data_IF_473584248035
#
_entry.id   IF_473584248035
#
_cell.length_a   1.000
_cell.length_b   1.000
_cell.length_c   1.000
_cell.angle_alpha   90.00
_cell.angle_beta   90.00
_cell.angle_gamma   90.00
#
_symmetry.space_group_name_H-M   'P 1'
#
loop_
_entity.id
_entity.type
_entity.pdbx_description
1 polymer ?
#
# COMPACT_ATOMS: atom_id res chain seq x y z
N UNK A 1 40.17 2.76 -69.04
CA UNK A 1 40.89 3.94 -67.90
C UNK A 1 41.03 3.64 -66.76
N UNK A 2 42.48 3.09 -65.98
CA UNK A 2 43.45 3.62 -65.92
C UNK A 2 43.00 5.03 -64.65
N UNK A 3 43.82 4.63 -63.15
CA UNK A 3 44.79 4.27 -62.94
C UNK A 3 45.06 4.47 -61.14
N UNK A 4 45.03 3.13 -60.32
CA UNK A 4 46.80 2.81 -59.84
C UNK A 4 46.89 4.14 -59.07
N UNK A 5 47.99 3.37 -57.94
CA UNK A 5 49.06 4.29 -57.55
C UNK A 5 48.39 5.05 -56.00
N UNK A 6 49.12 5.16 -54.42
CA UNK A 6 50.42 4.32 -54.54
C UNK A 6 50.42 3.67 -53.38
N UNK A 7 51.28 2.76 -52.87
CA UNK A 7 51.38 1.71 -51.50
C UNK A 7 53.07 2.89 -51.75
N UNK A 8 52.94 3.00 -50.21
CA UNK A 8 55.36 3.40 -50.24
C UNK A 8 55.25 2.26 -49.32
N UNK A 9 56.24 1.99 -49.14
CA UNK A 9 57.32 0.91 -49.02
C UNK A 9 58.15 0.84 -47.40
N UNK A 10 57.88 -0.03 -46.88
CA UNK A 10 58.77 -0.47 -45.56
C UNK A 10 59.82 -1.75 -46.20
N UNK A 11 60.80 -0.74 -45.90
CA UNK A 11 62.05 -1.36 -46.05
C UNK A 11 62.55 -2.61 -45.18
N UNK A 12 63.30 -3.50 -45.77
CA UNK A 12 63.58 -4.81 -45.07
C UNK A 12 65.37 -4.36 -44.82
N UNK A 13 65.32 -4.45 -43.74
CA UNK A 13 66.65 -4.53 -42.92
C UNK A 13 66.67 -5.99 -42.06
N UNK A 14 68.26 -6.33 -42.78
CA UNK A 14 68.87 -7.86 -42.48
C UNK A 14 70.09 -7.59 -41.63
N UNK A 15 70.02 -7.58 -40.20
CA UNK A 15 70.94 -7.66 -39.27
C UNK A 15 70.78 -8.41 -38.46
N UNK A 16 71.79 -9.28 -38.41
CA UNK A 16 72.91 -10.44 -37.02
C UNK A 16 71.89 -11.09 -36.28
N UNK A 17 72.16 -12.39 -36.68
CA UNK A 17 71.79 -13.22 -35.68
C UNK A 17 73.10 -13.10 -34.53
N UNK A 18 72.80 -13.63 -32.96
CA UNK A 18 73.99 -13.05 -32.39
C UNK A 18 74.62 -14.32 -32.03
N UNK A 19 75.75 -14.62 -32.10
CA UNK A 19 76.82 -15.81 -32.22
C UNK A 19 76.55 -16.26 -30.67
N UNK A 20 76.98 -17.89 -30.30
CA UNK A 20 76.97 -18.27 -28.69
C UNK A 20 78.02 -18.11 -28.10
N UNK A 21 78.12 -17.83 -27.11
CA UNK A 21 78.84 -17.55 -26.49
C UNK A 21 80.45 -19.20 -25.79
N UNK A 22 80.90 -18.70 -26.12
CA UNK A 22 82.45 -20.06 -25.86
C UNK A 22 82.04 -20.74 -24.46
N UNK A 23 82.55 -22.19 -24.69
CA UNK A 23 82.70 -22.55 -23.55
C UNK A 23 83.83 -22.48 -22.78
N UNK A 24 83.76 -22.27 -21.34
CA UNK A 24 84.98 -21.85 -20.70
C UNK A 24 84.60 -23.01 -19.66
N UNK A 25 85.81 -24.26 -19.45
CA UNK A 25 86.25 -25.39 -18.63
C UNK A 25 86.33 -24.81 -17.21
N UNK A 26 86.11 -25.59 -16.60
CA UNK A 26 86.00 -25.92 -14.64
C UNK A 26 85.86 -25.21 -13.52
N UNK A 27 85.95 -25.59 -12.38
CA UNK A 27 86.43 -27.21 -11.70
C UNK A 27 85.02 -27.89 -11.29
N UNK A 28 85.07 -28.67 -10.34
CA UNK A 28 84.31 -29.76 -10.20
C UNK A 28 83.69 -29.36 -8.37
N UNK A 29 82.66 -30.30 -8.09
CA UNK A 29 82.06 -30.08 -6.85
C UNK A 29 81.92 -29.08 -5.45
N UNK A 30 81.35 -28.50 -5.59
CA UNK A 30 80.96 -28.18 -4.23
C UNK A 30 79.43 -28.28 -3.53
N UNK A 31 79.53 -29.03 -2.90
CA UNK A 31 78.70 -29.81 -2.53
C UNK A 31 76.82 -29.08 -2.03
N UNK A 32 76.42 -29.53 -2.34
CA UNK A 32 74.61 -29.22 -1.91
C UNK A 32 74.52 -29.07 -0.88
N UNK A 33 74.86 -28.06 0.09
CA UNK A 33 74.40 -27.81 1.14
C UNK A 33 72.41 -27.94 1.46
N UNK A 34 72.06 -28.87 2.13
CA UNK A 34 70.74 -29.38 1.95
C UNK A 34 70.11 -27.57 2.67
N UNK A 35 69.33 -27.19 1.65
CA UNK A 35 68.22 -25.96 1.84
C UNK A 35 67.23 -26.34 3.25
N UNK A 36 68.00 -25.77 4.88
CA UNK A 36 67.45 -25.80 5.86
C UNK A 36 66.02 -25.68 5.66
N UNK A 37 65.14 -27.05 5.50
CA UNK A 37 63.89 -26.67 5.45
C UNK A 37 63.46 -26.12 7.07
N UNK A 38 63.13 -24.75 7.22
CA UNK A 38 62.56 -23.80 8.54
C UNK A 38 61.59 -25.25 8.74
N UNK A 39 61.59 -25.92 9.60
CA UNK A 39 60.54 -26.64 10.60
C UNK A 39 59.78 -25.22 11.62
N UNK A 40 58.47 -25.06 10.95
CA UNK A 40 58.18 -23.79 11.22
C UNK A 40 57.78 -24.63 12.79
N UNK A 41 58.50 -24.01 13.79
CA UNK A 41 57.81 -24.29 15.33
C UNK A 41 56.51 -24.32 15.82
N UNK A 42 55.24 -25.99 16.54
CA UNK A 42 54.58 -25.83 16.31
C UNK A 42 53.27 -24.61 16.78
N UNK A 43 54.07 -23.82 17.28
CA UNK A 43 52.89 -22.42 17.82
C UNK A 43 53.12 -21.63 16.61
N UNK A 44 54.12 -21.84 15.52
CA UNK A 44 53.96 -20.73 14.29
C UNK A 44 52.95 -21.57 13.69
N UNK A 45 53.07 -22.51 13.54
CA UNK A 45 51.55 -23.08 12.87
C UNK A 45 49.94 -23.28 13.27
N UNK A 46 50.18 -23.03 14.95
CA UNK A 46 48.89 -22.21 15.18
C UNK A 46 48.45 -21.13 15.25
N UNK A 47 49.63 -20.00 15.18
CA UNK A 47 49.21 -18.54 15.00
C UNK A 47 48.95 -17.64 13.49
N UNK A 48 49.39 -18.77 12.24
CA UNK A 48 49.16 -18.89 11.27
C UNK A 48 48.19 -19.75 10.97
N UNK A 49 47.45 -20.33 11.35
CA UNK A 49 45.88 -21.34 11.48
C UNK A 49 44.65 -20.26 12.22
N UNK A 50 45.35 -19.41 12.92
CA UNK A 50 44.58 -18.18 13.96
C UNK A 50 44.39 -17.03 12.64
N UNK A 51 45.36 -16.75 12.39
CA UNK A 51 45.20 -15.66 11.18
C UNK A 51 44.55 -15.47 9.79
N UNK A 52 44.75 -17.06 9.81
CA UNK A 52 44.01 -17.24 7.88
C UNK A 52 42.80 -17.45 8.44
N UNK A 53 42.18 -17.89 9.67
CA UNK A 53 40.82 -17.92 10.16
C UNK A 53 40.11 -16.92 10.63
N UNK A 54 40.71 -16.04 10.89
CA UNK A 54 40.46 -14.67 11.14
C UNK A 54 40.35 -13.53 10.01
N UNK A 55 41.19 -14.04 9.36
CA UNK A 55 40.92 -13.33 7.47
C UNK A 55 39.78 -14.02 6.89
N UNK A 56 39.60 -15.59 6.80
CA UNK A 56 38.22 -16.12 6.55
C UNK A 56 37.12 -15.38 7.24
N UNK A 57 36.90 -15.35 8.56
CA UNK A 57 36.09 -14.71 9.32
C UNK A 57 36.02 -13.19 8.80
N UNK A 58 36.80 -12.46 8.69
CA UNK A 58 37.06 -11.37 8.03
C UNK A 58 36.41 -11.20 6.58
N UNK A 59 36.26 -12.27 5.84
CA UNK A 59 36.07 -12.51 4.06
C UNK A 59 34.30 -12.71 4.16
N UNK A 60 34.08 -13.43 5.36
CA UNK A 60 33.14 -13.93 5.55
C UNK A 60 31.84 -12.38 5.67
N UNK A 61 32.25 -11.75 7.13
CA UNK A 61 31.96 -9.95 6.72
C UNK A 61 31.60 -9.43 5.96
N UNK A 62 32.85 -9.59 5.02
CA UNK A 62 32.33 -8.56 3.68
C UNK A 62 31.74 -9.03 2.23
N UNK A 63 30.78 -10.16 2.77
CA UNK A 63 29.38 -10.16 1.86
C UNK A 63 28.57 -8.82 1.57
N UNK A 64 29.05 -8.18 0.07
CA UNK A 64 28.12 -7.37 -0.05
C UNK A 64 26.97 -7.78 0.01
N UNK A 65 26.37 -6.55 1.09
CA UNK A 65 24.69 -6.86 1.29
C UNK A 65 24.24 -6.49 -0.11
N UNK A 66 23.34 -7.73 -0.55
CA UNK A 66 22.91 -7.19 -1.95
C UNK A 66 22.02 -6.00 -1.95
N UNK A 67 23.02 -5.14 -2.13
CA UNK A 67 21.68 -3.78 -2.99
C UNK A 67 20.86 -4.51 -4.06
N UNK A 68 19.77 -4.39 -3.37
CA UNK A 68 18.49 -5.48 -4.25
C UNK A 68 17.91 -3.75 -5.00
N UNK A 69 18.13 -4.09 -6.65
CA UNK A 69 17.89 -3.52 -7.45
C UNK A 69 16.29 -2.47 -7.39
N UNK A 70 16.59 -1.31 -7.68
CA UNK A 70 14.85 -0.41 -7.82
C UNK A 70 14.38 -0.68 -8.95
N UNK A 71 13.19 -1.04 -8.38
CA UNK A 71 12.18 -1.40 -9.64
C UNK A 71 12.44 -0.11 -10.41
N UNK A 72 12.40 -0.14 -11.99
CA UNK A 72 12.41 0.78 -13.13
C UNK A 72 11.09 1.07 -13.35
N UNK A 73 11.55 2.35 -13.74
CA UNK A 73 10.11 3.35 -14.14
C UNK A 73 9.69 3.31 -15.41
N UNK A 74 8.77 2.25 -16.12
CA UNK A 74 8.02 2.15 -17.02
C UNK A 74 7.82 3.40 -17.99
N UNK A 75 8.44 3.33 -19.74
CA UNK A 75 8.25 4.25 -20.39
C UNK A 75 6.83 4.65 -20.52
N UNK A 76 6.37 5.80 -20.67
CA UNK A 76 4.86 6.29 -20.75
C UNK A 76 4.84 6.55 -22.33
N UNK A 77 3.94 5.45 -22.42
CA UNK A 77 3.66 4.60 -23.74
C UNK A 77 1.81 5.02 -24.11
N UNK A 78 0.92 4.91 -22.99
CA UNK A 78 -0.28 4.97 -23.24
C UNK A 78 -0.78 5.94 -21.43
N UNK A 79 -2.20 6.30 -21.66
CA UNK A 79 -2.66 6.24 -20.15
C UNK A 79 -2.76 5.60 -19.26
N UNK A 80 -2.99 4.02 -19.62
CA UNK A 80 -3.07 2.88 -18.68
C UNK A 80 -2.02 1.88 -19.19
N UNK A 81 -0.80 2.04 -18.08
CA UNK A 81 0.43 1.24 -18.07
C UNK A 81 -0.15 -0.49 -16.68
N UNK A 82 -1.05 -1.07 -17.35
CA UNK A 82 -0.76 -2.54 -16.34
C UNK A 82 0.51 -3.27 -16.72
N UNK A 83 1.21 -3.57 -16.02
CA UNK A 83 2.22 -4.53 -15.77
C UNK A 83 2.21 -5.92 -14.87
N UNK A 84 0.99 -6.16 -14.71
CA UNK A 84 0.14 -7.29 -13.80
C UNK A 84 -0.71 -8.37 -14.58
N UNK A 85 -0.94 -7.85 -16.15
CA UNK A 85 -2.17 -8.77 -16.44
C UNK A 85 -3.71 -8.49 -15.82
N UNK A 86 -3.58 -7.67 -14.92
CA UNK A 86 -4.77 -7.92 -14.06
C UNK A 86 -6.33 -7.25 -15.08
N UNK A 87 -5.78 -6.61 -16.01
CA UNK A 87 -7.19 -6.01 -16.53
C UNK A 87 -7.11 -6.56 -18.00
N UNK A 88 -8.20 -7.25 -18.33
CA UNK A 88 -8.35 -7.53 -20.07
C UNK A 88 -8.34 -6.52 -20.61
N UNK A 89 -8.15 -6.91 -22.02
CA UNK A 89 -8.02 -6.02 -23.38
C UNK A 89 -9.25 -5.00 -23.35
N UNK A 90 -10.30 -5.41 -23.16
CA UNK A 90 -11.13 -4.26 -23.48
C UNK A 90 -11.65 -3.63 -22.47
N UNK A 91 -11.51 -3.61 -20.89
CA UNK A 91 -11.44 -2.87 -20.07
C UNK A 91 -10.29 -1.79 -19.40
N UNK A 92 -8.74 -2.07 -19.90
CA UNK A 92 -7.79 -1.37 -20.45
C UNK A 92 -8.21 -0.51 -21.84
N UNK A 93 -8.74 -0.73 -22.72
CA UNK A 93 -8.95 -0.12 -23.94
C UNK A 93 -10.90 1.33 -23.43
N UNK A 94 -11.16 0.90 -22.25
CA UNK A 94 -12.76 1.81 -22.06
C UNK A 94 -11.94 2.82 -20.83
N UNK A 95 -10.90 2.32 -19.93
CA UNK A 95 -10.31 3.18 -19.59
C UNK A 95 -9.35 3.85 -19.96
N UNK A 96 -8.53 3.50 -21.31
CA UNK A 96 -7.62 4.63 -21.84
C UNK A 96 -8.45 5.65 -22.49
N UNK A 97 -9.74 5.03 -23.20
CA UNK A 97 -10.90 5.73 -23.99
C UNK A 97 -11.32 7.04 -23.06
N UNK A 98 -11.84 6.89 -22.06
CA UNK A 98 -12.26 7.65 -21.10
C UNK A 98 -11.10 8.72 -20.63
N UNK A 99 -10.04 8.25 -20.16
CA UNK A 99 -9.11 9.05 -20.09
C UNK A 99 -8.51 9.93 -20.96
N UNK A 100 -8.44 9.40 -22.41
CA UNK A 100 -8.41 10.22 -23.46
C UNK A 100 -9.43 11.27 -23.75
N UNK A 101 -10.67 10.98 -23.96
CA UNK A 101 -11.32 11.92 -23.54
C UNK A 101 -11.81 12.93 -22.70
N UNK A 102 -11.33 12.95 -21.32
CA UNK A 102 -11.25 13.70 -20.68
C UNK A 102 -10.35 14.39 -21.16
N UNK A 103 -9.44 14.48 -21.72
CA UNK A 103 -7.67 14.99 -21.60
C UNK A 103 -8.28 15.89 -23.08
N UNK A 104 -9.14 15.24 -23.71
CA UNK A 104 -9.67 16.48 -24.94
C UNK A 104 -10.52 17.21 -24.44
N UNK A 105 -11.61 17.00 -23.36
CA UNK A 105 -12.83 17.98 -22.64
C UNK A 105 -11.70 18.97 -21.91
N UNK A 106 -11.00 18.45 -21.13
CA UNK A 106 -10.78 19.53 -20.20
C UNK A 106 -8.58 19.57 -20.21
N UNK A 107 -7.87 19.19 -20.94
CA UNK A 107 -6.37 19.54 -21.24
C UNK A 107 -6.22 18.78 -19.86
N UNK A 108 -6.41 18.48 -18.47
CA UNK A 108 -6.13 17.81 -17.63
C UNK A 108 -5.77 16.21 -18.12
N UNK A 109 -4.34 15.67 -17.38
CA UNK A 109 -3.75 14.52 -18.15
C UNK A 109 -4.15 13.62 -16.47
N UNK A 110 -4.60 12.24 -17.06
CA UNK A 110 -4.64 11.48 -16.18
C UNK A 110 -4.02 10.18 -16.39
N UNK A 111 -3.32 9.83 -15.62
CA UNK A 111 -2.38 8.34 -15.92
C UNK A 111 -2.70 7.44 -14.60
N UNK A 112 -2.52 6.05 -15.23
CA UNK A 112 -2.78 4.88 -14.44
C UNK A 112 -1.30 4.01 -14.96
N UNK A 113 -1.18 3.34 -13.59
CA UNK A 113 0.20 2.66 -13.70
C UNK A 113 -0.15 1.48 -12.70
N UNK A 114 -0.23 0.41 -13.43
CA UNK A 114 -0.07 -1.12 -12.22
C UNK A 114 0.94 -1.91 -12.47
N UNK A 115 1.38 -2.20 -11.02
CA UNK A 115 2.73 -2.98 -11.01
C UNK A 115 2.47 -3.97 -9.83
N UNK A 116 2.91 -5.37 -10.03
CA UNK A 116 3.23 -6.18 -8.84
C UNK A 116 3.55 -5.99 -7.74
N UNK A 117 5.00 -5.06 -7.67
CA UNK A 117 5.65 -4.63 -6.13
C UNK A 117 6.45 -3.37 -6.49
N UNK A 118 6.84 -2.52 -5.97
CA UNK A 118 7.69 -1.49 -5.62
C UNK A 118 9.10 -1.82 -5.05
N UNK A 119 8.72 -2.92 -4.15
CA UNK A 119 10.35 -3.19 -2.84
C UNK A 119 11.28 -3.16 -3.74
N UNK A 120 12.62 -2.92 -3.03
CA UNK A 120 12.74 -2.70 -1.63
C UNK A 120 12.08 -1.21 -1.60
N UNK A 121 11.32 -0.66 -2.62
CA UNK A 121 11.01 1.21 -2.57
C UNK A 121 10.02 1.10 -1.67
N UNK A 122 9.61 2.42 -1.07
CA UNK A 122 8.14 2.32 -0.95
C UNK A 122 7.20 2.92 -2.00
N UNK A 123 6.01 2.94 -2.20
CA UNK A 123 5.13 3.65 -3.11
C UNK A 123 5.05 4.42 -3.24
N UNK A 124 5.47 5.74 -2.12
CA UNK A 124 5.50 7.31 -1.95
C UNK A 124 6.87 7.66 -2.55
N UNK A 125 7.86 6.72 -2.53
CA UNK A 125 9.32 6.94 -3.52
C UNK A 125 9.54 7.03 -4.68
N UNK A 126 8.60 5.85 -4.95
CA UNK A 126 8.49 5.28 -6.36
C UNK A 126 7.13 5.96 -7.34
N UNK A 127 6.34 6.59 -6.60
CA UNK A 127 5.84 7.78 -7.12
C UNK A 127 5.92 8.92 -8.15
N UNK A 128 7.29 9.59 -6.99
CA UNK A 128 8.33 10.09 -7.51
C UNK A 128 8.86 10.49 -8.68
N UNK A 129 9.70 9.57 -8.76
CA UNK A 129 10.28 8.75 -9.98
C UNK A 129 9.44 8.59 -11.08
N UNK A 130 8.29 8.20 -10.91
CA UNK A 130 7.20 7.83 -11.74
C UNK A 130 6.87 9.37 -12.16
N UNK A 131 6.95 10.23 -11.53
CA UNK A 131 6.04 11.85 -11.94
C UNK A 131 7.50 12.40 -12.57
N UNK A 132 8.66 11.80 -11.87
CA UNK A 132 9.62 13.33 -13.03
C UNK A 132 10.52 12.37 -14.35
N UNK A 133 9.54 11.14 -14.35
CA UNK A 133 10.13 10.84 -15.48
C UNK A 133 9.23 10.56 -16.20
N UNK A 134 7.63 10.71 -16.02
CA UNK A 134 6.15 10.88 -17.13
C UNK A 134 6.07 12.33 -17.20
N UNK A 135 6.45 13.18 -16.45
CA UNK A 135 5.77 14.96 -16.58
C UNK A 135 4.63 14.97 -16.80
N UNK A 136 4.06 14.27 -15.93
CA UNK A 136 2.63 14.07 -16.64
C UNK A 136 1.85 15.49 -16.18
N UNK A 137 0.72 16.28 -16.67
CA UNK A 137 0.30 17.10 -17.22
C UNK A 137 0.91 18.23 -18.45
N UNK A 138 -0.03 19.02 -18.73
CA UNK A 138 0.77 20.40 -19.72
C UNK A 138 1.84 20.95 -19.51
N UNK A 139 2.76 21.31 -20.11
CA UNK A 139 3.98 21.88 -19.87
C UNK A 139 3.96 23.36 -19.46
N UNK A 140 3.64 23.44 -17.72
CA UNK A 140 3.93 24.82 -17.16
C UNK A 140 2.31 25.21 -16.65
N UNK A 141 1.70 24.04 -16.98
CA UNK A 141 -0.14 24.02 -16.00
C UNK A 141 0.48 23.11 -15.04
N UNK A 142 0.99 21.63 -15.21
CA UNK A 142 1.25 20.81 -14.24
C UNK A 142 -0.34 20.12 -13.77
N UNK A 143 -1.06 20.30 -14.93
CA UNK A 143 -2.53 19.55 -14.24
C UNK A 143 -2.34 18.12 -14.55
N UNK A 144 -1.37 17.29 -14.43
CA UNK A 144 -1.58 15.94 -14.31
C UNK A 144 -1.39 15.17 -12.72
N UNK A 145 -2.29 14.02 -13.00
CA UNK A 145 -2.79 12.85 -11.96
C UNK A 145 -1.78 11.29 -12.21
N UNK A 146 -1.48 10.85 -11.50
CA UNK A 146 -1.04 9.78 -11.73
C UNK A 146 -1.68 8.84 -10.67
N UNK A 147 -2.00 8.03 -10.80
CA UNK A 147 -2.69 6.63 -9.91
C UNK A 147 -1.95 5.28 -9.82
N UNK A 148 -1.20 5.08 -9.26
CA UNK A 148 0.02 4.06 -8.98
C UNK A 148 -0.74 2.84 -7.72
N UNK A 149 -0.78 1.56 -8.57
CA UNK A 149 -1.36 0.96 -7.86
C UNK A 149 0.19 -1.15 -8.15
N UNK A 150 0.25 -0.77 -6.47
CA UNK A 150 1.33 -2.02 -6.74
C UNK A 150 0.33 -3.14 -5.60
N UNK A 151 0.11 -3.87 -6.72
CA UNK A 151 -1.11 -5.09 -6.80
C UNK A 151 -0.89 -6.03 -5.35
N UNK A 152 0.66 -6.65 -5.21
CA UNK A 152 1.60 -7.67 -5.19
C UNK A 152 2.57 -6.93 -3.43
N UNK A 153 2.47 -5.90 -3.47
CA UNK A 153 3.18 -4.76 -2.42
C UNK A 153 2.63 -5.51 -0.92
N UNK A 154 3.55 -5.60 0.02
CA UNK A 154 3.07 -5.99 1.43
C UNK A 154 2.96 -4.79 2.04
N UNK A 155 1.98 -4.99 2.84
CA UNK A 155 1.49 -3.97 3.97
C UNK A 155 1.81 -2.61 4.26
N UNK A 156 2.69 -2.77 4.48
CA UNK A 156 3.95 -1.62 5.07
C UNK A 156 4.78 -1.01 3.92
N UNK A 157 4.44 -1.20 2.91
CA UNK A 157 5.22 -0.41 1.94
C UNK A 157 3.68 0.26 0.74
N UNK A 158 2.70 0.38 0.88
CA UNK A 158 1.38 1.02 0.93
C UNK A 158 1.84 0.25 -0.95
N UNK A 159 0.16 0.31 -1.18
CA UNK A 159 -0.37 -0.15 -2.37
C UNK A 159 -1.11 0.20 -2.95
N UNK A 160 -1.88 1.62 -2.77
CA UNK A 160 -2.12 2.67 -4.00
C UNK A 160 -1.54 3.93 -3.28
N UNK A 161 -1.51 4.70 -4.54
CA UNK A 161 -1.22 6.09 -4.73
C UNK A 161 -1.57 6.88 -5.76
N UNK A 162 -1.73 8.73 -5.05
CA UNK A 162 -2.35 9.04 -6.68
C UNK A 162 -1.50 10.24 -6.36
N UNK A 163 -0.85 10.69 -7.00
CA UNK A 163 0.53 11.83 -7.40
C UNK A 163 -0.29 12.77 -8.07
N UNK A 164 -0.27 13.63 -7.79
CA UNK A 164 -1.11 14.84 -7.82
C UNK A 164 -0.20 16.26 -8.44
N UNK A 165 -0.17 16.99 -9.53
CA UNK A 165 0.35 18.13 -10.60
C UNK A 165 -0.06 19.43 -9.60
N UNK A 166 0.65 20.26 -9.55
CA UNK A 166 0.74 21.71 -8.56
C UNK A 166 -1.21 22.08 -9.51
N UNK A 167 -0.90 22.05 -11.12
CA UNK A 167 -2.22 22.58 -11.38
C UNK A 167 -3.09 22.51 -10.96
N UNK A 168 -3.31 21.36 -10.26
CA UNK A 168 -4.62 20.60 -9.72
C UNK A 168 -4.72 19.95 -8.43
N UNK A 169 -4.03 20.64 -7.63
CA UNK A 169 -3.86 20.81 -6.14
C UNK A 169 -4.92 20.94 -5.31
N UNK A 170 -5.34 22.14 -5.77
CA UNK A 170 -6.28 23.64 -5.52
C UNK A 170 -7.97 21.94 -5.05
N UNK A 171 -8.11 21.63 -6.38
CA UNK A 171 -9.38 21.05 -6.52
C UNK A 171 -9.21 19.40 -5.83
N UNK A 172 -7.70 18.79 -5.97
CA UNK A 172 -7.79 17.63 -5.75
C UNK A 172 -6.62 17.33 -4.45
N UNK A 173 -7.17 17.82 -3.35
CA UNK A 173 -6.18 18.23 -2.26
C UNK A 173 -5.52 16.40 -2.02
N UNK A 174 -4.58 16.09 -0.97
CA UNK A 174 -4.55 14.94 -0.41
C UNK A 174 -5.55 14.57 0.56
N UNK A 175 -6.53 15.67 1.53
CA UNK A 175 -7.33 14.74 1.73
C UNK A 175 -8.43 14.01 1.16
N UNK A 176 -8.55 15.01 -0.41
CA UNK A 176 -9.36 14.16 -0.86
C UNK A 176 -9.22 13.10 -1.63
N UNK A 177 -7.64 13.17 -2.62
CA UNK A 177 -7.30 11.46 -2.62
C UNK A 177 -7.25 10.50 -1.65
N UNK A 178 -6.67 10.79 -0.43
CA UNK A 178 -7.20 9.74 0.47
C UNK A 178 -8.55 9.14 0.67
N UNK A 179 -9.64 10.28 0.78
CA UNK A 179 -10.85 9.85 0.59
C UNK A 179 -10.97 8.76 -0.52
N UNK A 180 -10.37 9.18 -2.01
CA UNK A 180 -10.95 7.94 -2.76
C UNK A 180 -10.34 7.19 -2.80
N UNK A 181 -8.94 7.26 -2.14
CA UNK A 181 -8.65 6.06 -2.07
C UNK A 181 -9.07 4.90 -1.17
N UNK A 182 -9.37 5.31 -0.26
CA UNK A 182 -10.09 4.46 1.49
C UNK A 182 -11.53 4.74 0.70
N UNK A 183 -12.20 5.40 0.44
CA UNK A 183 -13.80 4.94 0.37
C UNK A 183 -14.23 4.62 -0.82
N UNK A 184 -13.28 4.66 -1.75
CA UNK A 184 -14.25 4.58 -3.13
C UNK A 184 -12.96 3.64 -3.70
N UNK A 185 -11.78 3.52 -4.00
CA UNK A 185 -11.29 2.40 -4.58
C UNK A 185 -11.02 1.17 -3.56
N UNK A 186 -11.00 1.64 -2.38
CA UNK A 186 -10.34 -0.04 -1.49
C UNK A 186 -11.01 -0.57 -1.47
N UNK A 187 -12.82 -0.44 -1.03
CA UNK A 187 -13.85 -1.62 -0.88
C UNK A 187 -13.81 -2.47 -2.31
N UNK A 188 -13.93 -1.96 -3.57
CA UNK A 188 -13.70 -2.78 -4.90
C UNK A 188 -12.30 -3.59 -5.00
N UNK A 189 -10.86 -3.25 -4.66
CA UNK A 189 -10.18 -3.74 -4.55
C UNK A 189 -9.96 -5.17 -3.39
N UNK A 190 -10.45 -5.04 -2.37
CA UNK A 190 -11.03 -6.19 -1.23
C UNK A 190 -11.66 -7.27 -1.76
N UNK A 191 -12.78 -6.26 -3.13
CA UNK A 191 -13.84 -7.91 -3.17
C UNK A 191 -12.62 -8.27 -4.75
N UNK A 192 -12.15 -7.80 -4.79
CA UNK A 192 -10.71 -8.47 -6.47
C UNK A 192 -11.49 -7.64 -7.66
N UNK A 193 -12.09 -6.93 -7.77
CA UNK A 193 -12.67 -6.14 -8.81
C UNK A 193 -11.83 -5.04 -8.69
N UNK A 194 -10.76 -5.29 -9.54
CA UNK A 194 -9.76 -3.90 -9.80
C UNK A 194 -9.56 -2.75 -10.79
N UNK A 195 -11.05 -3.57 -12.01
CA UNK A 195 -11.43 -2.50 -12.70
C UNK A 195 -12.35 -1.80 -12.68
N UNK A 196 -13.66 -2.35 -11.70
CA UNK A 196 -14.19 -1.58 -10.82
C UNK A 196 -13.92 -0.37 -10.17
N UNK A 197 -12.73 -0.83 -9.33
CA UNK A 197 -11.70 0.20 -8.32
C UNK A 197 -11.36 1.38 -9.18
N UNK A 198 -10.50 0.99 -10.21
CA UNK A 198 -9.91 1.94 -10.90
C UNK A 198 -11.18 3.08 -11.60
N UNK A 199 -11.94 2.12 -12.28
CA UNK A 199 -13.36 3.02 -12.93
C UNK A 199 -13.75 4.19 -12.66
N UNK A 200 -14.10 4.06 -10.94
CA UNK A 200 -14.91 4.73 -9.81
C UNK A 200 -13.86 5.35 -9.40
N UNK A 201 -12.42 4.97 -9.08
CA UNK A 201 -11.33 5.94 -8.88
C UNK A 201 -11.31 7.01 -9.78
N UNK A 202 -11.32 6.49 -11.25
CA UNK A 202 -11.02 7.59 -12.38
C UNK A 202 -12.09 8.75 -12.07
N UNK A 203 -13.42 8.43 -12.14
CA UNK A 203 -14.66 8.95 -12.27
C UNK A 203 -14.57 10.06 -10.50
N UNK A 204 -13.91 9.59 -9.86
CA UNK A 204 -14.17 10.49 -8.59
C UNK A 204 -12.85 11.15 -8.66
N UNK A 205 -11.85 10.95 -9.28
CA UNK A 205 -10.92 11.94 -9.77
C UNK A 205 -11.27 13.28 -10.44
N UNK A 206 -12.04 12.84 -11.62
CA UNK A 206 -12.54 13.43 -12.64
C UNK A 206 -13.49 14.24 -11.82
N UNK A 207 -14.15 13.89 -10.85
CA UNK A 207 -15.58 14.91 -9.93
C UNK A 207 -14.70 15.92 -9.15
N UNK A 208 -13.72 15.49 -8.40
CA UNK A 208 -13.07 16.54 -7.55
C UNK A 208 -12.21 17.17 -8.57
N UNK A 209 -11.78 17.15 -9.34
CA UNK A 209 -10.99 18.57 -10.27
C UNK A 209 -11.81 19.37 -11.13
N UNK A 210 -13.37 19.09 -11.49
CA UNK A 210 -14.31 19.69 -12.03
C UNK A 210 -15.01 19.99 -10.66
N UNK A 211 -14.53 20.14 -9.24
CA UNK A 211 -15.27 21.14 -7.86
C UNK A 211 -16.76 19.96 -7.56
N UNK A 212 -17.21 19.12 -8.41
CA UNK A 212 -18.31 17.96 -8.26
C UNK A 212 -17.94 17.80 -6.79
N UNK A 213 -19.39 17.29 -6.29
CA UNK A 213 -19.38 16.63 -5.07
C UNK A 213 -18.75 15.21 -5.00
N UNK A 214 -18.31 14.54 -4.23
CA UNK A 214 -17.82 13.12 -4.26
C UNK A 214 -18.51 12.35 -3.65
N UNK A 215 -18.79 10.86 -3.78
CA UNK A 215 -20.13 10.09 -3.72
C UNK A 215 -19.84 10.13 -2.08
N UNK A 216 -20.95 10.19 -1.84
CA UNK A 216 -20.90 9.70 -0.02
C UNK A 216 -19.89 8.61 0.30
N UNK A 217 -19.26 8.68 1.62
CA UNK A 217 -18.59 7.20 2.07
C UNK A 217 -19.13 6.34 2.36
N UNK A 218 -19.10 4.96 1.86
CA UNK A 218 -19.82 3.90 2.00
C UNK A 218 -19.16 3.68 3.63
N UNK A 219 -19.70 3.91 4.62
CA UNK A 219 -19.51 3.96 5.74
C UNK A 219 -20.20 2.86 6.31
N UNK A 220 -19.54 1.86 6.62
CA UNK A 220 -20.15 0.74 7.27
C UNK A 220 -21.24 0.95 8.51
N UNK A 221 -22.19 0.86 8.59
CA UNK A 221 -23.10 1.04 9.48
C UNK A 221 -22.49 0.80 10.86
N UNK A 222 -22.60 2.08 11.65
CA UNK A 222 -21.68 2.24 12.59
C UNK A 222 -21.77 0.95 13.75
N UNK A 223 -20.82 0.18 13.71
CA UNK A 223 -20.82 -1.01 14.32
C UNK A 223 -20.28 -0.76 15.53
N UNK A 224 -20.94 -0.26 16.42
CA UNK A 224 -20.73 0.70 17.67
C UNK A 224 -19.42 0.54 18.10
N UNK A 225 -18.52 0.94 18.36
CA UNK A 225 -17.18 0.76 18.79
C UNK A 225 -17.44 -0.02 20.00
N UNK A 226 -16.35 -1.48 19.97
CA UNK A 226 -16.31 -2.22 20.54
C UNK A 226 -15.42 -1.70 22.18
N UNK A 227 -16.11 -0.60 22.41
CA UNK A 227 -15.16 -0.25 23.85
C UNK A 227 -14.60 -1.03 24.77
N UNK A 228 -13.46 -1.39 24.99
CA UNK A 228 -12.88 -2.01 25.69
C UNK A 228 -13.83 -2.33 27.03
N UNK A 229 -14.63 -1.83 27.88
CA UNK A 229 -15.77 -1.65 28.39
C UNK A 229 -16.32 -2.69 28.23
N UNK A 230 -17.12 -2.89 27.01
CA UNK A 230 -17.89 -3.87 27.16
C UNK A 230 -17.74 -5.64 27.09
N UNK A 231 -16.10 -5.73 26.61
CA UNK A 231 -15.81 -6.74 26.96
C UNK A 231 -15.38 -7.58 28.70
N UNK A 232 -15.57 -6.00 28.76
CA UNK A 232 -15.64 -6.86 31.04
C UNK A 232 -17.09 -6.60 31.41
N UNK A 233 -17.97 -6.34 29.97
CA UNK A 233 -19.60 -6.70 31.17
C UNK A 233 -19.78 -8.18 31.70
N UNK A 234 -19.61 -9.17 30.89
CA UNK A 234 -20.20 -10.65 31.18
C UNK A 234 -19.22 -10.75 32.23
N UNK A 235 -17.75 -10.13 32.18
CA UNK A 235 -17.02 -10.24 33.96
C UNK A 235 -17.83 -9.87 35.00
N UNK A 236 -17.72 -8.36 34.56
CA UNK A 236 -18.90 -7.59 35.56
C UNK A 236 -19.82 -8.61 35.97
N UNK A 237 -21.04 -8.79 34.89
CA UNK A 237 -22.12 -9.39 35.37
C UNK A 237 -22.36 -10.79 36.34
N UNK A 238 -21.13 -11.70 35.76
CA UNK A 238 -20.69 -12.64 36.91
C UNK A 238 -20.30 -12.38 38.56
N UNK A 239 -19.28 -11.65 38.01
CA UNK A 239 -19.37 -11.21 39.70
C UNK A 239 -20.27 -10.17 40.09
N UNK A 240 -21.42 -9.93 39.58
CA UNK A 240 -22.41 -9.27 40.02
C UNK A 240 -23.33 -10.35 41.31
N UNK A 241 -23.76 -11.33 40.17
CA UNK A 241 -24.84 -12.37 40.18
C UNK A 241 -23.58 -12.88 41.26
N UNK A 242 -22.30 -13.74 41.68
CA UNK A 242 -21.35 -13.89 42.79
C UNK A 242 -21.72 -13.29 43.66
N UNK A 243 -21.34 -11.50 43.91
CA UNK A 243 -21.82 -10.87 45.15
C UNK A 243 -23.59 -10.79 45.44
N UNK A 244 -24.26 -11.13 44.17
CA UNK A 244 -25.85 -11.19 45.11
C UNK A 244 -26.09 -12.25 45.64
N UNK A 245 -25.46 -13.32 45.51
CA UNK A 245 -25.85 -14.74 45.91
C UNK A 245 -24.94 -14.70 47.30
N UNK A 246 -23.67 -14.18 47.40
CA UNK A 246 -23.36 -13.82 48.52
C UNK A 246 -23.80 -13.14 49.26
N UNK A 247 -24.06 -12.18 49.32
CA UNK A 247 -24.90 -11.31 50.33
C UNK A 247 -27.01 -12.07 50.29
N UNK A 248 -27.27 -12.31 49.55
CA UNK A 248 -28.65 -13.35 49.69
C UNK A 248 -28.42 -14.73 50.72
N UNK A 249 -27.21 -15.04 50.50
CA UNK A 249 -26.48 -16.05 51.57
C UNK A 249 -26.75 -15.66 53.12
N UNK A 250 -25.93 -14.57 52.96
CA UNK A 250 -25.36 -13.77 54.09
C UNK A 250 -27.14 -13.53 55.29
N UNK A 251 -27.90 -12.84 54.56
CA UNK A 251 -29.13 -12.45 54.73
C UNK A 251 -29.72 -13.49 54.92
N UNK A 252 -30.07 -14.44 54.68
CA UNK A 252 -30.01 -15.99 55.12
C UNK A 252 -30.06 -16.59 56.51
N UNK A 253 -28.76 -16.30 57.02
CA UNK A 253 -28.17 -17.01 58.39
C UNK A 253 -28.99 -15.77 59.34
N UNK A 254 -29.20 -14.12 59.18
CA UNK A 254 -29.53 -13.50 60.05
C UNK A 254 -30.91 -13.35 59.93
N UNK A 255 -32.04 -13.83 59.65
CA UNK A 255 -33.40 -13.88 60.02
C UNK A 255 -33.78 -15.08 61.43
N UNK A 256 -33.56 -14.88 62.20
CA UNK A 256 -33.76 -15.75 63.20
C UNK A 256 -35.51 -16.14 63.21
N UNK A 257 -36.14 -16.97 64.22
CA UNK A 257 -37.15 -17.51 64.08
C UNK A 257 -38.07 -17.08 64.19
N UNK A 258 -39.23 -17.10 63.31
CA UNK A 258 -40.57 -15.73 64.07
C UNK A 258 -41.23 -15.72 65.26
N UNK A 259 -41.78 -15.27 65.72
CA UNK A 259 -42.46 -14.92 66.85
C UNK A 259 -43.90 -14.91 66.38
N UNK A 260 -44.67 -15.52 66.83
CA UNK A 260 -46.43 -16.00 66.64
C UNK A 260 -47.15 -14.80 67.53
N UNK A 261 -48.19 -14.42 66.26
CA UNK A 261 -49.48 -13.46 67.50
C UNK A 261 -49.39 -12.54 67.56
N UNK A 262 -49.99 -11.39 66.20
CA UNK A 262 -50.88 -10.23 66.22
C UNK A 262 -51.69 -10.17 65.57
N UNK A 263 -52.92 -9.41 66.61
CA UNK A 263 -54.39 -9.15 66.30
C UNK A 263 -54.18 -8.97 65.20
N UNK A 264 -55.15 -9.14 64.24
CA UNK A 264 -55.63 -8.44 62.90
C UNK A 264 -56.29 -6.65 62.82
N UNK A 265 -56.89 -7.10 64.30
CA UNK A 265 -57.39 -5.56 64.46
C UNK A 265 -57.04 -4.15 65.31
N UNK A 266 -55.78 -4.40 65.64
CA UNK A 266 -54.88 -3.09 66.03
C UNK A 266 -54.53 -2.28 64.99
N UNK A 267 -55.08 -1.02 65.35
CA UNK A 267 -54.63 0.43 63.94
C UNK A 267 -53.33 0.70 64.18
N UNK A 268 -52.76 0.13 64.91
CA UNK A 268 -51.09 0.96 65.58
C UNK A 268 -49.88 0.17 64.88
N UNK A 269 -50.64 -1.10 64.10
CA UNK A 269 -49.05 -1.52 63.72
C UNK A 269 -48.93 -1.31 61.92
N UNK A 270 -50.32 -0.05 61.23
CA UNK A 270 -49.64 -0.31 60.36
C UNK A 270 -48.87 1.25 59.84
N UNK A 271 -47.62 1.37 60.32
CA UNK A 271 -46.83 2.29 59.60
C UNK A 271 -45.42 1.47 59.12
N UNK A 272 -45.64 0.16 59.77
CA UNK A 272 -43.73 -0.35 59.58
C UNK A 272 -43.79 -1.96 58.79
N UNK A 273 -44.72 -2.14 57.84
CA UNK A 273 -45.06 -3.63 57.28
C UNK A 273 -45.62 -2.87 55.46
N UNK A 274 -44.20 -2.35 55.12
CA UNK A 274 -45.35 -2.05 54.11
C UNK A 274 -45.54 -3.35 52.90
N UNK A 275 -46.50 -3.49 52.79
CA UNK A 275 -47.27 -4.32 52.12
C UNK A 275 -49.04 -3.90 51.45
N UNK A 276 -48.52 -3.11 50.19
CA UNK A 276 -49.59 -3.23 49.34
C UNK A 276 -49.35 -3.78 47.90
N UNK A 277 -50.08 -5.28 47.85
CA UNK A 277 -49.52 -5.65 46.77
C UNK A 277 -49.82 -5.05 45.23
N UNK A 278 -48.82 -5.14 44.60
CA UNK A 278 -48.92 -5.72 43.06
C UNK A 278 -50.42 -5.48 42.11
N UNK A 279 -50.58 -4.39 41.94
CA UNK A 279 -50.60 -3.96 40.03
C UNK A 279 -49.54 -3.14 39.33
N UNK A 280 -48.93 -2.92 38.98
CA UNK A 280 -48.51 -4.06 37.44
C UNK A 280 -48.43 -3.36 36.35
N UNK A 281 -47.41 -2.40 35.49
CA UNK A 281 -47.68 -1.86 33.84
C UNK A 281 -48.10 -0.22 34.47
N UNK A 282 -46.98 0.35 33.79
CA UNK A 282 -46.97 1.74 33.36
C UNK A 282 -46.36 2.80 33.90
N UNK A 283 -45.05 3.40 33.32
CA UNK A 283 -44.36 4.48 33.83
C UNK A 283 -42.85 4.82 33.26
N UNK A 284 -42.67 4.68 31.84
CA UNK A 284 -41.85 5.67 31.00
C UNK A 284 -41.63 4.85 29.66
N UNK A 285 -43.21 4.85 28.88
CA UNK A 285 -42.95 4.66 27.87
C UNK A 285 -44.39 5.31 26.84
N UNK A 286 -44.89 6.30 26.83
CA UNK A 286 -45.93 7.49 26.42
C UNK A 286 -45.63 8.83 26.24
N UNK A 287 -45.23 9.57 25.46
CA UNK A 287 -44.94 11.31 25.29
C UNK A 287 -44.31 11.07 24.46
N UNK A 288 -44.97 11.10 23.14
CA UNK A 288 -45.26 11.79 21.83
C UNK A 288 -45.20 11.57 20.66
N UNK A 289 -46.70 11.49 20.30
CA UNK A 289 -47.34 11.16 18.99
C UNK A 289 -48.46 12.28 18.78
N UNK A 290 -48.51 12.60 17.67
CA UNK A 290 -49.58 13.88 17.24
C UNK A 290 -48.45 14.65 15.96
N UNK A 291 -48.66 14.78 14.73
CA UNK A 291 -49.42 14.17 13.79
C UNK A 291 -49.28 14.60 12.30
N UNK A 292 -49.37 13.93 11.35
CA UNK A 292 -50.12 15.33 10.43
C UNK A 292 -49.94 14.71 8.99
N UNK A 293 -50.62 14.03 8.21
CA UNK A 293 -50.88 13.64 6.64
C UNK A 293 -49.67 13.43 5.60
N UNK A 294 -49.63 12.39 4.90
CA UNK A 294 -50.46 12.57 4.13
C UNK A 294 -50.21 12.53 2.39
N UNK A 295 -50.07 11.48 1.96
CA UNK A 295 -49.71 11.95 0.52
C UNK A 295 -49.22 11.08 -0.59
N UNK A 296 -50.36 10.03 -1.54
CA UNK A 296 -50.32 9.12 -2.53
C UNK A 296 -49.38 9.65 -3.76
N UNK A 297 -48.77 8.70 -4.17
CA UNK A 297 -48.03 9.34 -5.95
C UNK A 297 -47.16 7.93 -6.23
N UNK A 298 -47.39 7.13 -7.08
CA UNK A 298 -46.44 6.61 -7.85
C UNK A 298 -45.98 6.98 -9.41
N UNK A 299 -44.79 6.92 -10.24
CA UNK A 299 -45.32 6.80 -10.87
C UNK A 299 -43.72 7.10 -12.19
N UNK A 300 -43.28 6.95 -12.73
CA UNK A 300 -42.02 6.92 -14.01
C UNK A 300 -40.94 5.75 -13.77
N UNK A 301 -40.82 4.93 -14.55
CA UNK A 301 -40.44 4.31 -15.96
C UNK A 301 -39.93 5.22 -16.52
N UNK A 302 -39.04 5.25 -16.96
CA UNK A 302 -38.35 5.45 -18.71
C UNK A 302 -36.79 5.44 -18.68
N UNK A 303 -36.23 4.23 -19.17
CA UNK A 303 -35.69 4.31 -21.05
C UNK A 303 -34.36 3.89 -20.96
N UNK A 304 -33.81 3.41 -21.68
CA UNK A 304 -34.02 2.77 -22.60
C UNK A 304 -33.01 3.40 -24.02
N UNK A 305 -31.83 2.41 -24.10
CA UNK A 305 -30.64 2.86 -25.47
C UNK A 305 -29.82 3.16 -24.76
N UNK A 306 -28.26 3.20 -25.37
CA UNK A 306 -28.38 2.39 -26.95
C UNK A 306 -26.41 2.52 -27.20
N UNK A 307 -26.21 1.29 -27.75
CA UNK A 307 -25.00 1.27 -28.10
C UNK A 307 -24.17 2.03 -29.40
N UNK A 308 -22.89 2.19 -29.26
CA UNK A 308 -22.26 2.90 -30.42
C UNK A 308 -20.73 3.35 -30.01
N UNK A 309 -19.31 2.58 -30.45
CA UNK A 309 -19.45 1.75 -31.69
C UNK A 309 -18.63 3.05 -32.54
N UNK A 310 -17.20 3.03 -32.28
CA UNK A 310 -16.49 4.17 -32.81
C UNK A 310 -14.98 3.68 -32.49
N UNK A 311 -14.40 2.63 -33.63
CA UNK A 311 -13.01 2.61 -33.70
C UNK A 311 -11.96 3.39 -34.28
N UNK A 312 -11.15 3.83 -34.58
CA UNK A 312 -10.15 4.32 -35.12
C UNK A 312 -9.28 5.72 -35.16
N UNK A 313 -8.12 5.63 -35.23
CA UNK A 313 -6.92 6.18 -34.86
C UNK A 313 -6.13 6.86 -34.13
N UNK A 314 -5.16 4.96 -34.19
CA UNK A 314 -3.39 6.14 -33.63
C UNK A 314 -2.84 6.82 -34.05
N UNK A 315 -3.30 7.86 -33.13
CA UNK A 315 -2.17 8.90 -33.19
C UNK A 315 -0.86 8.82 -32.28
N UNK A 316 0.17 8.63 -32.75
CA UNK A 316 1.49 8.69 -31.45
C UNK A 316 1.56 9.70 -30.56
N UNK A 317 1.31 8.65 -29.07
CA UNK A 317 1.27 8.94 -27.81
C UNK A 317 2.56 9.86 -27.39
N UNK A 318 2.13 11.34 -27.49
CA UNK A 318 3.15 12.57 -26.87
C UNK A 318 2.95 12.27 -25.04
N UNK A 319 4.23 12.10 -25.12
CA UNK A 319 4.46 12.01 -23.70
C UNK A 319 4.30 12.91 -22.66
N UNK A 320 3.92 12.87 -21.60
CA UNK A 320 3.65 14.07 -20.66
C UNK A 320 4.31 15.06 -20.18
N UNK A 321 4.15 16.53 -20.70
CA UNK A 321 4.79 18.02 -20.63
C UNK A 321 5.12 18.42 -19.25
N UNK A 322 4.68 18.60 -18.67
CA UNK A 322 4.58 18.57 -17.42
C UNK A 322 6.14 18.77 -16.17
N UNK A 323 6.19 19.71 -15.09
CA UNK A 323 6.98 19.11 -14.23
C UNK A 323 6.94 19.92 -13.35
N UNK A 324 5.51 19.98 -12.61
CA UNK A 324 5.14 20.71 -11.43
C UNK A 324 4.44 19.43 -10.26
N UNK A 325 5.65 18.66 -9.77
CA UNK A 325 5.07 17.74 -8.72
C UNK A 325 6.48 17.85 -7.42
N UNK A 326 5.63 18.17 -6.90
CA UNK A 326 5.74 18.38 -5.45
C UNK A 326 5.91 17.79 -4.39
N UNK A 327 5.18 16.19 -4.83
CA UNK A 327 5.30 15.09 -3.86
C UNK A 327 3.55 15.18 -3.07
N UNK A 328 2.69 16.27 -3.74
CA UNK A 328 1.62 16.08 -3.31
C UNK A 328 1.07 15.14 -3.89
N UNK A 329 -0.59 14.38 -3.03
CA UNK A 329 -1.44 13.69 -2.99
C UNK A 329 -1.08 12.49 -2.03
N UNK A 330 -1.83 11.30 -1.95
CA UNK A 330 -1.93 10.68 -0.96
C UNK A 330 -1.79 8.87 -1.07
N UNK A 331 -0.85 8.25 -0.35
CA UNK A 331 -1.06 6.93 -0.31
C UNK A 331 -2.09 6.29 0.48
N UNK A 332 -2.48 4.61 0.56
CA UNK A 332 -2.96 3.62 0.94
C UNK A 332 -3.09 2.16 0.86
N UNK A 333 -3.59 1.25 1.34
CA UNK A 333 -3.74 0.11 1.36
C UNK A 333 -5.47 0.30 1.38
N UNK A 334 -5.44 -1.62 0.87
CA UNK A 334 -6.72 -2.19 0.81
C UNK A 334 -7.23 -3.05 1.29
#
# INVERSE_FOLDING_TARGET
MAAVSAVSPVTLDSGGLPRPPSRHSMPPDTRVGAVGGQRHSAKERLLWGLWALMLACLCWLALPAGAEALVAVPALTARVTDLTGTLTPEQRNALETQLAQYEQQRGSQIFILMLPSTAPETLDQYSIRVADAWKAGRKGVDDGVIMLIAKDNPNDLRKMRIEVGRGVQGSLTDAISGRILRDVMAPYFRNGDFFGGLAAGVAAVQAAMNNEALPAPNLPSTRAPHSDLSDFLPLLFIVFIIAMVVIMESRRRFRGPGLPGGDPNDPRSRVLTGQRGRIGAGGFGAGLGGGLGGGLGGWGRNDGGGFGGGGGGGGGFGGGGGGGFDGGGSSGNW
#
